data_IF_239851393289
#
_entry.id   IF_239851393289
#
_cell.length_a   1.000
_cell.length_b   1.000
_cell.length_c   1.000
_cell.angle_alpha   90.00
_cell.angle_beta   90.00
_cell.angle_gamma   90.00
#
_symmetry.space_group_name_H-M   'P 1'
#
loop_
_entity.id
_entity.type
_entity.pdbx_description
1 polymer ?
#
# COMPACT_ATOMS: atom_id res chain seq x y z
N UNK A 1 -14.08 -15.71 -3.57
CA UNK A 1 -13.15 -14.57 -3.81
C UNK A 1 -11.82 -14.22 -2.74
N UNK A 2 -10.89 -14.43 -3.05
CA UNK A 2 -9.43 -13.95 -1.79
C UNK A 2 -9.88 -12.71 -1.35
N UNK A 3 -9.85 -12.03 -0.29
CA UNK A 3 -9.97 -11.29 0.55
C UNK A 3 -8.78 -10.73 1.07
N UNK A 4 -8.05 -9.46 1.24
CA UNK A 4 -6.62 -9.45 2.38
C UNK A 4 -7.72 -8.17 3.46
N UNK A 5 -7.58 -8.65 4.68
CA UNK A 5 -7.86 -7.34 5.68
C UNK A 5 -6.63 -7.46 6.37
N UNK A 6 -6.37 -5.64 7.02
CA UNK A 6 -5.46 -5.39 7.80
C UNK A 6 -6.01 -4.82 8.24
N UNK A 7 -5.42 -5.02 9.85
CA UNK A 7 -5.85 -4.40 11.26
C UNK A 7 -4.34 -2.98 11.50
N UNK A 8 -4.99 -2.02 11.58
CA UNK A 8 -4.05 -0.56 11.48
C UNK A 8 -4.44 0.15 12.67
N UNK A 9 -3.50 0.91 13.21
CA UNK A 9 -3.76 1.63 14.21
C UNK A 9 -4.34 3.38 13.30
N UNK A 10 -4.57 3.99 14.21
CA UNK A 10 -5.24 5.54 13.78
C UNK A 10 -3.69 6.13 12.45
N UNK A 11 -3.02 6.69 13.58
CA UNK A 11 -1.50 7.04 12.95
C UNK A 11 -1.61 6.32 11.60
N UNK A 12 -1.19 5.03 11.57
CA UNK A 12 -0.97 4.22 10.09
C UNK A 12 -1.85 4.51 9.36
N UNK A 13 -3.54 4.31 9.94
CA UNK A 13 -4.24 4.73 8.66
C UNK A 13 -4.23 6.27 8.52
N UNK A 14 -4.30 7.22 9.12
CA UNK A 14 -4.46 8.48 7.98
C UNK A 14 -3.55 8.86 7.82
N UNK A 15 -1.57 8.12 8.19
CA UNK A 15 -0.58 8.04 7.23
C UNK A 15 -0.89 7.33 5.67
N UNK A 16 -1.58 6.33 5.73
CA UNK A 16 -1.40 5.80 4.36
C UNK A 16 -2.39 6.22 3.76
N UNK A 17 -3.26 6.74 4.10
CA UNK A 17 -4.51 7.59 3.49
C UNK A 17 -4.13 8.39 2.96
N UNK A 18 -3.32 9.20 3.05
CA UNK A 18 -2.83 10.72 3.08
C UNK A 18 -1.64 10.16 1.77
N UNK A 19 -1.11 9.45 1.93
CA UNK A 19 0.10 9.05 0.87
C UNK A 19 -0.98 8.15 -0.53
N UNK A 20 -1.62 7.78 0.12
CA UNK A 20 -2.65 7.33 -1.02
C UNK A 20 -3.58 8.31 -2.16
N UNK A 21 -3.92 9.23 -1.50
CA UNK A 21 -4.29 10.55 -1.73
C UNK A 21 -3.40 11.36 -2.60
N UNK A 22 -1.82 11.74 -1.84
CA UNK A 22 -1.26 12.20 -2.86
C UNK A 22 -0.68 12.15 -3.94
N UNK A 23 -0.90 10.65 -4.26
CA UNK A 23 -0.43 9.98 -5.43
C UNK A 23 -1.20 9.37 -6.48
N UNK A 24 -2.92 9.75 -6.24
CA UNK A 24 -3.79 9.09 -6.50
C UNK A 24 -4.39 7.82 -6.92
N UNK A 25 -3.98 6.80 -5.73
CA UNK A 25 -3.90 6.09 -5.72
C UNK A 25 -5.59 5.34 -5.03
N UNK A 26 -5.79 3.93 -5.42
CA UNK A 26 -6.64 2.93 -4.41
C UNK A 26 -5.77 2.28 -3.33
N UNK A 27 -6.87 1.79 -2.79
CA UNK A 27 -5.61 0.96 -1.42
C UNK A 27 -5.30 -0.54 -1.88
N UNK A 28 -5.87 -1.06 -2.93
CA UNK A 28 -4.94 -2.01 -4.09
C UNK A 28 -4.20 -1.32 -4.56
N UNK A 29 -4.14 -0.39 -5.06
CA UNK A 29 -2.97 -0.13 -6.22
C UNK A 29 -1.96 -0.07 -5.21
N UNK A 30 -1.86 1.05 -4.02
CA UNK A 30 -0.96 0.81 -3.77
C UNK A 30 -0.19 -0.02 -3.06
N UNK A 31 -1.02 -1.10 -2.84
CA UNK A 31 -0.40 -2.46 -2.45
C UNK A 31 0.47 -2.86 -3.15
N UNK A 32 -0.31 -2.98 -4.50
CA UNK A 32 0.27 -3.66 -5.78
C UNK A 32 1.76 -2.53 -5.73
N UNK A 33 1.98 -1.46 -6.10
CA UNK A 33 2.92 -0.57 -6.26
C UNK A 33 3.81 -1.39 -4.97
N UNK A 34 3.76 -1.05 -3.99
CA UNK A 34 4.43 -1.11 -2.96
C UNK A 34 5.56 -3.03 -3.13
N UNK A 35 4.36 -3.86 -3.16
CA UNK A 35 4.61 -5.37 -3.71
C UNK A 35 6.05 -5.18 -4.92
N UNK A 36 5.94 -4.45 -6.33
CA UNK A 36 6.19 -4.23 -7.49
C UNK A 36 7.96 -3.63 -7.00
N UNK A 37 7.73 -2.45 -6.28
CA UNK A 37 9.10 -2.59 -5.48
C UNK A 37 9.84 -3.09 -5.01
N UNK A 38 8.97 -3.75 -3.84
CA UNK A 38 9.53 -4.96 -2.74
C UNK A 38 10.48 -5.62 -3.97
N UNK A 39 9.84 -6.42 -4.87
CA UNK A 39 10.45 -7.13 -5.80
C UNK A 39 11.40 -6.75 -6.60
N UNK A 40 11.49 -5.34 -7.48
CA UNK A 40 12.69 -4.99 -8.15
C UNK A 40 13.72 -4.43 -7.18
N UNK A 41 13.94 -4.80 -5.76
CA UNK A 41 14.92 -3.97 -5.00
C UNK A 41 15.80 -5.21 -4.79
N UNK A 42 15.14 -6.55 -5.34
CA UNK A 42 16.03 -8.23 -5.28
C UNK A 42 16.46 -8.07 -6.37
N UNK A 43 17.02 -7.33 -7.39
CA UNK A 43 17.19 -7.75 -8.34
C UNK A 43 18.80 -7.11 -8.94
N UNK A 44 19.56 -6.94 -8.04
CA UNK A 44 21.18 -6.32 -8.23
C UNK A 44 22.30 -7.22 -7.16
#
# INVERSE_FOLDING_TARGET
>A
MPHINFEVDEEQYESLKETKKRHGLTWKGMLLHAQRELDSDNGD
#
